data_IF_252071119309
#
_entry.id   IF_252071119309
#
_cell.length_a   1.000
_cell.length_b   1.000
_cell.length_c   1.000
_cell.angle_alpha   90.00
_cell.angle_beta   90.00
_cell.angle_gamma   90.00
#
_symmetry.space_group_name_H-M   'P 1'
#
loop_
_entity.id
_entity.type
_entity.pdbx_description
1 polymer ?
#
# COMPACT_ATOMS: atom_id res chain seq x y z
N UNK A 1 -84.75 28.32 32.74
CA UNK A 1 -83.77 29.31 32.17
C UNK A 1 -82.39 28.98 32.65
N UNK A 2 -81.93 28.03 31.68
CA UNK A 2 -80.65 27.09 32.22
C UNK A 2 -79.37 28.09 30.98
N UNK A 3 -78.40 28.26 32.11
CA UNK A 3 -77.26 28.75 31.45
C UNK A 3 -76.40 28.00 30.51
N UNK A 4 -76.06 27.83 29.36
CA UNK A 4 -74.98 27.24 28.43
C UNK A 4 -73.25 27.70 29.07
N UNK A 5 -73.09 26.75 28.89
CA UNK A 5 -71.71 26.92 29.06
C UNK A 5 -71.23 26.91 28.43
N UNK A 6 -70.34 27.51 27.45
CA UNK A 6 -69.05 27.45 25.94
C UNK A 6 -67.73 27.06 27.08
N UNK A 7 -67.27 25.53 26.30
CA UNK A 7 -65.72 24.82 26.56
C UNK A 7 -65.16 25.86 25.57
N UNK A 8 -64.05 26.47 26.00
CA UNK A 8 -63.15 26.93 25.69
C UNK A 8 -61.72 25.95 25.08
N UNK A 9 -61.81 25.17 23.70
CA UNK A 9 -60.73 24.31 23.32
C UNK A 9 -59.58 25.32 23.40
N UNK A 10 -58.38 25.30 23.89
CA UNK A 10 -57.41 26.45 24.20
C UNK A 10 -56.65 24.90 23.36
N UNK A 11 -56.28 24.77 22.07
CA UNK A 11 -55.52 24.22 21.03
C UNK A 11 -54.34 24.40 21.30
N UNK A 12 -53.53 24.22 22.36
CA UNK A 12 -51.87 24.37 22.60
C UNK A 12 -50.99 23.89 21.16
N UNK A 13 -50.76 24.67 20.17
CA UNK A 13 -49.75 24.25 18.98
C UNK A 13 -48.31 24.35 19.31
N UNK A 14 -48.06 23.50 20.10
CA UNK A 14 -46.88 23.24 20.33
C UNK A 14 -46.10 22.69 19.16
N UNK A 15 -44.92 22.97 19.21
CA UNK A 15 -43.96 23.23 17.42
C UNK A 15 -42.98 21.99 18.16
N UNK A 16 -43.50 21.17 17.19
CA UNK A 16 -42.87 19.99 17.37
C UNK A 16 -41.08 20.23 16.09
N UNK A 17 -40.62 20.56 16.95
CA UNK A 17 -39.31 20.80 16.56
C UNK A 17 -38.81 19.30 16.79
N UNK A 18 -38.55 19.13 15.04
CA UNK A 18 -38.01 17.66 14.74
C UNK A 18 -36.93 17.88 14.77
N UNK A 19 -36.03 17.34 15.78
CA UNK A 19 -34.42 16.94 15.58
C UNK A 19 -33.91 16.26 14.82
N UNK A 20 -33.72 16.54 13.63
CA UNK A 20 -32.88 15.46 13.04
C UNK A 20 -31.64 15.45 13.58
N UNK A 21 -31.85 14.45 13.84
CA UNK A 21 -30.42 13.21 14.86
C UNK A 21 -30.13 13.70 13.46
N UNK A 22 -28.22 14.67 12.95
CA UNK A 22 -27.25 14.27 12.39
C UNK A 22 -26.97 13.46 12.58
N UNK A 23 -26.54 12.45 11.71
CA UNK A 23 -26.08 10.85 11.58
C UNK A 23 -25.03 10.84 11.64
N UNK A 24 -24.54 10.67 12.95
CA UNK A 24 -22.99 10.42 13.26
C UNK A 24 -22.54 9.19 13.04
N UNK A 25 -21.35 9.32 12.23
CA UNK A 25 -20.37 7.67 12.51
C UNK A 25 -19.15 7.97 13.40
N UNK A 26 -19.50 6.94 14.18
CA UNK A 26 -18.61 6.74 15.24
C UNK A 26 -17.62 5.79 14.73
N UNK A 27 -16.17 5.36 14.53
CA UNK A 27 -15.45 4.30 14.39
C UNK A 27 -14.66 4.62 15.65
N UNK A 28 -13.77 3.12 15.86
CA UNK A 28 -12.08 3.03 16.79
C UNK A 28 -11.38 2.97 15.08
N UNK A 29 -10.19 4.04 15.03
CA UNK A 29 -9.12 3.97 14.16
C UNK A 29 -8.31 2.68 14.69
N UNK A 30 -6.95 2.37 13.12
CA UNK A 30 -6.19 1.30 13.70
C UNK A 30 -5.15 1.90 15.03
N UNK A 31 -4.99 2.78 15.06
CA UNK A 31 -4.20 3.18 16.74
C UNK A 31 -5.25 3.78 17.68
N UNK A 32 -6.71 2.64 17.71
CA UNK A 32 -7.52 2.42 19.01
C UNK A 32 -8.32 4.09 19.63
N UNK A 33 -8.37 4.85 18.51
CA UNK A 33 -8.54 6.60 18.76
C UNK A 33 -10.20 6.37 18.40
N UNK A 34 -10.71 6.83 19.42
CA UNK A 34 -12.27 7.02 19.07
C UNK A 34 -12.48 8.23 17.96
N UNK A 35 -13.57 8.43 16.90
CA UNK A 35 -13.48 9.29 16.14
C UNK A 35 -15.06 9.46 15.93
N UNK A 36 -15.53 10.51 15.89
CA UNK A 36 -16.36 11.05 15.67
C UNK A 36 -16.87 11.95 14.68
N UNK A 37 -17.46 11.18 13.39
CA UNK A 37 -17.38 12.36 12.53
C UNK A 37 -19.03 12.61 12.24
N UNK A 38 -19.76 13.75 11.90
CA UNK A 38 -21.03 14.41 12.03
C UNK A 38 -21.36 14.83 10.67
N UNK A 39 -22.63 13.83 10.41
CA UNK A 39 -23.17 13.90 8.97
C UNK A 39 -22.43 13.19 7.89
N UNK A 40 -22.50 12.95 6.68
CA UNK A 40 -22.44 12.79 5.76
C UNK A 40 -20.86 12.83 5.09
N UNK A 41 -19.91 11.93 4.82
CA UNK A 41 -18.60 11.99 4.11
C UNK A 41 -18.79 12.62 2.51
N UNK A 42 -18.03 14.18 2.20
CA UNK A 42 -18.74 14.19 0.74
C UNK A 42 -16.89 14.86 0.53
N UNK A 43 -16.29 15.85 1.68
CA UNK A 43 -14.84 16.45 1.55
C UNK A 43 -14.09 15.65 2.36
N UNK A 44 -12.73 15.00 1.65
CA UNK A 44 -11.97 14.15 2.15
C UNK A 44 -10.72 14.41 1.89
N UNK A 45 -9.37 14.79 2.39
CA UNK A 45 -8.42 15.36 2.70
C UNK A 45 -7.52 13.82 2.57
N UNK A 46 -6.63 13.20 1.76
CA UNK A 46 -5.61 11.89 2.07
C UNK A 46 -4.24 12.11 2.16
N UNK A 47 -3.89 12.04 3.12
CA UNK A 47 -2.49 12.49 3.81
C UNK A 47 -1.68 11.02 3.97
N UNK A 48 -0.46 10.72 4.08
CA UNK A 48 0.31 9.60 3.81
C UNK A 48 -0.12 8.77 2.50
N UNK A 49 0.28 7.68 1.99
CA UNK A 49 -0.55 6.95 1.00
C UNK A 49 -1.68 6.42 1.55
N UNK A 50 -2.65 7.27 2.14
CA UNK A 50 -4.31 6.95 2.79
C UNK A 50 -5.08 6.80 1.19
N UNK A 51 -4.50 7.65 0.46
CA UNK A 51 -5.32 7.78 -1.13
C UNK A 51 -5.62 6.77 -1.90
N UNK A 52 -4.27 5.75 -1.43
CA UNK A 52 -4.52 4.09 -1.78
C UNK A 52 -5.78 3.96 -1.22
N UNK A 53 -5.97 3.68 0.06
CA UNK A 53 -7.53 3.19 0.24
C UNK A 53 -8.91 3.70 -0.23
N UNK A 54 -8.85 4.91 -0.71
CA UNK A 54 -10.06 5.73 -1.10
C UNK A 54 -9.86 5.47 -2.53
N UNK A 55 -8.63 4.95 -3.43
CA UNK A 55 -8.60 4.61 -4.67
C UNK A 55 -9.27 3.33 -4.52
N UNK A 56 -8.85 2.51 -3.81
CA UNK A 56 -9.31 1.04 -4.01
C UNK A 56 -11.18 1.17 -3.75
N UNK A 57 -11.53 1.95 -2.66
CA UNK A 57 -12.87 1.91 -1.98
C UNK A 57 -13.98 2.76 -3.61
N UNK A 58 -13.12 3.40 -4.55
CA UNK A 58 -13.63 3.82 -5.59
C UNK A 58 -14.49 4.99 -5.14
N UNK A 59 -13.46 6.03 -4.68
CA UNK A 59 -14.39 6.96 -3.45
C UNK A 59 -13.31 8.12 -3.78
N UNK A 60 -12.71 8.42 -4.94
CA UNK A 60 -11.68 9.63 -5.49
C UNK A 60 -12.68 10.53 -6.23
N UNK A 61 -13.75 10.51 -5.76
CA UNK A 61 -15.12 11.69 -6.42
C UNK A 61 -15.23 12.59 -4.95
N UNK A 62 -14.74 12.30 -3.97
CA UNK A 62 -14.93 13.27 -2.76
C UNK A 62 -13.39 13.96 -2.48
N UNK A 63 -12.40 13.63 -2.91
CA UNK A 63 -11.17 14.01 -2.65
C UNK A 63 -10.67 15.54 -2.72
N UNK A 64 -10.71 16.08 -2.06
CA UNK A 64 -10.60 17.79 -2.18
C UNK A 64 -9.24 17.72 -2.33
N UNK A 65 -7.73 17.98 -2.00
CA UNK A 65 -6.97 17.83 -1.85
C UNK A 65 -6.02 16.66 -1.33
N UNK A 66 -4.72 16.69 -2.02
CA UNK A 66 -3.43 15.66 -1.81
C UNK A 66 -2.25 16.42 -1.34
N UNK A 67 -1.29 15.30 -1.09
CA UNK A 67 0.28 15.93 -0.99
C UNK A 67 0.60 16.02 -2.40
N UNK A 68 1.71 16.71 -2.72
CA UNK A 68 2.33 17.12 -3.84
C UNK A 68 3.23 15.80 -4.65
N UNK A 69 3.30 15.16 -3.70
CA UNK A 69 4.17 13.49 -4.00
C UNK A 69 3.41 12.69 -5.00
N UNK A 70 1.73 12.74 -4.44
CA UNK A 70 0.88 12.07 -5.64
C UNK A 70 0.02 12.90 -6.70
N UNK A 71 0.75 13.71 -7.42
CA UNK A 71 0.97 14.60 -8.35
C UNK A 71 2.11 14.25 -9.31
N UNK A 72 2.83 13.44 -8.90
CA UNK A 72 3.96 13.13 -9.79
C UNK A 72 4.13 11.81 -9.92
N UNK A 73 4.97 11.05 -10.66
CA UNK A 73 5.67 9.70 -10.99
C UNK A 73 4.35 8.74 -10.85
N UNK A 74 3.50 9.30 -11.64
CA UNK A 74 2.23 8.27 -11.92
C UNK A 74 2.20 6.87 -12.68
N UNK A 75 3.20 6.58 -12.98
CA UNK A 75 3.70 4.89 -13.89
C UNK A 75 4.18 4.29 -12.11
N UNK A 76 4.50 4.58 -11.82
CA UNK A 76 5.27 4.05 -10.13
C UNK A 76 4.12 3.46 -9.16
N UNK A 77 3.08 3.85 -9.45
CA UNK A 77 1.99 3.64 -8.10
C UNK A 77 0.55 3.56 -9.03
N UNK A 78 0.06 2.66 -8.91
CA UNK A 78 -1.48 2.16 -9.60
C UNK A 78 -2.48 3.17 -9.65
N UNK A 79 -2.43 3.05 -8.05
CA UNK A 79 -3.36 4.27 -7.30
C UNK A 79 -3.06 5.91 -7.96
N UNK A 80 -2.47 6.22 -7.91
CA UNK A 80 -2.61 7.89 -8.87
C UNK A 80 -1.84 6.98 -10.13
N UNK A 81 -2.07 6.28 -11.29
CA UNK A 81 -1.55 6.38 -12.21
C UNK A 81 -3.31 6.42 -12.99
N UNK A 82 -3.97 5.32 -12.31
CA UNK A 82 -5.70 5.35 -12.92
C UNK A 82 -6.14 7.18 -12.06
N UNK A 83 -5.96 7.89 -11.45
CA UNK A 83 -6.49 8.93 -11.34
C UNK A 83 -5.68 10.41 -11.34
N UNK A 84 -4.63 10.23 -12.57
CA UNK A 84 -3.61 11.11 -12.86
C UNK A 84 -4.22 12.62 -13.16
N UNK A 85 -5.04 12.10 -13.77
CA UNK A 85 -6.36 13.51 -14.54
C UNK A 85 -6.84 14.31 -13.48
N UNK A 86 -7.39 13.69 -12.05
CA UNK A 86 -8.02 14.37 -10.97
C UNK A 86 -6.85 14.99 -9.91
N UNK A 87 -5.91 14.16 -10.17
CA UNK A 87 -4.91 14.33 -9.12
C UNK A 87 -3.83 15.40 -9.68
N UNK A 88 -3.91 15.56 -10.82
CA UNK A 88 -3.09 16.97 -11.28
C UNK A 88 -4.05 18.01 -10.92
N UNK A 89 -5.09 18.22 -10.52
CA UNK A 89 -6.05 19.71 -10.43
C UNK A 89 -6.49 19.78 -8.68
N UNK A 90 -6.03 18.53 -8.05
CA UNK A 90 -6.51 19.18 -6.47
C UNK A 90 -5.29 20.08 -5.64
N UNK A 91 -5.89 20.94 -5.08
CA UNK A 91 -4.63 21.46 -4.38
C UNK A 91 -4.29 20.66 -3.49
N UNK A 92 -3.01 21.05 -3.04
CA UNK A 92 -1.72 20.73 -2.68
C UNK A 92 -1.97 21.15 -0.92
N UNK A 93 -2.00 20.63 -0.38
CA UNK A 93 -1.70 20.78 1.58
C UNK A 93 -0.55 20.06 2.33
N UNK A 94 0.38 19.57 1.87
CA UNK A 94 1.45 19.13 2.10
C UNK A 94 2.38 18.68 0.99
N UNK A 95 3.76 18.54 1.45
CA UNK A 95 4.92 18.06 0.31
C UNK A 95 4.17 16.41 0.47
N UNK A 96 4.14 15.76 1.62
CA UNK A 96 4.34 14.07 1.81
C UNK A 96 6.14 14.02 1.69
N UNK A 97 5.98 12.77 2.35
CA UNK A 97 7.51 12.42 2.44
C UNK A 97 7.71 11.85 3.85
N UNK A 98 8.78 11.62 4.18
CA UNK A 98 8.74 11.69 5.77
C UNK A 98 8.74 12.16 7.44
N UNK A 99 8.62 13.25 6.53
CA UNK A 99 8.42 14.26 7.64
C UNK A 99 6.87 15.06 6.96
N UNK A 100 6.18 14.97 7.75
CA UNK A 100 5.04 15.54 7.55
C UNK A 100 4.69 16.93 7.72
N UNK A 101 4.53 17.99 6.80
CA UNK A 101 4.33 19.63 6.87
C UNK A 101 3.19 19.86 6.44
N UNK A 102 2.02 20.39 7.17
CA UNK A 102 0.70 20.70 6.94
C UNK A 102 0.49 22.38 6.33
N UNK A 103 0.10 22.45 5.16
CA UNK A 103 -0.43 23.79 5.22
C UNK A 103 -1.43 24.01 6.01
N UNK A 104 -2.03 24.06 7.16
CA UNK A 104 -2.82 24.43 7.91
C UNK A 104 -4.31 25.16 7.20
N UNK A 105 -3.41 26.66 7.02
CA UNK A 105 -4.42 27.55 6.62
C UNK A 105 -5.53 26.84 5.13
N UNK A 106 -4.45 26.46 4.21
CA UNK A 106 -5.11 25.93 3.01
C UNK A 106 -6.20 24.89 3.45
N UNK A 107 -5.87 23.87 4.04
CA UNK A 107 -6.85 22.83 4.58
C UNK A 107 -8.25 23.34 5.80
N UNK A 108 -7.84 24.21 6.58
CA UNK A 108 -9.10 24.94 7.14
C UNK A 108 -9.79 25.82 5.55
N UNK A 109 -9.36 26.51 4.88
CA UNK A 109 -10.25 26.82 3.73
C UNK A 109 -10.87 26.05 2.92
N UNK A 110 -10.35 24.60 3.51
CA UNK A 110 -11.08 23.92 2.21
C UNK A 110 -12.07 23.09 3.05
N UNK A 111 -12.22 23.23 4.48
CA UNK A 111 -13.71 22.95 5.01
C UNK A 111 -13.66 21.28 4.90
N UNK A 112 -12.60 20.54 4.95
CA UNK A 112 -12.84 18.73 5.05
C UNK A 112 -13.46 18.32 5.88
N UNK A 113 -14.42 17.52 5.73
CA UNK A 113 -15.71 16.39 6.71
C UNK A 113 -14.48 15.49 7.69
N UNK A 114 -13.11 14.93 6.91
CA UNK A 114 -12.70 13.75 7.21
C UNK A 114 -10.83 14.34 6.47
N UNK A 115 -10.51 13.80 7.59
CA UNK A 115 -9.06 13.58 7.14
C UNK A 115 -8.18 11.95 7.22
N UNK A 116 -7.79 11.10 5.72
CA UNK A 116 -7.05 10.40 6.61
C UNK A 116 -5.97 10.30 6.60
N UNK A 117 -5.47 9.61 7.34
CA UNK A 117 -3.98 9.81 7.64
C UNK A 117 -3.18 8.13 8.09
N UNK A 118 -2.29 8.01 7.26
CA UNK A 118 -1.59 7.07 7.62
C UNK A 118 0.02 7.47 8.47
N UNK A 119 -0.04 7.31 9.59
CA UNK A 119 0.73 7.29 10.92
C UNK A 119 0.83 5.73 11.90
N UNK A 120 1.94 5.90 12.53
CA UNK A 120 2.06 4.98 13.56
C UNK A 120 2.08 5.86 14.58
N UNK A 121 2.02 7.57 14.90
CA UNK A 121 1.87 7.80 16.05
C UNK A 121 0.68 8.78 16.82
N UNK A 122 0.50 8.33 17.33
CA UNK A 122 -1.33 8.93 17.73
C UNK A 122 -1.55 10.19 18.16
N UNK A 123 -0.63 10.68 18.49
CA UNK A 123 -0.36 12.42 19.09
C UNK A 123 -0.21 13.27 17.83
N UNK A 124 0.49 12.52 16.81
CA UNK A 124 0.48 13.57 15.07
C UNK A 124 -1.27 13.32 15.28
N UNK A 125 -1.93 12.15 14.72
CA UNK A 125 -3.00 12.19 14.63
C UNK A 125 -4.42 13.38 15.54
N UNK A 126 -4.05 13.13 16.85
CA UNK A 126 -4.64 14.27 17.76
C UNK A 126 -4.40 15.64 17.83
N UNK A 127 -3.28 16.09 17.56
CA UNK A 127 -2.34 17.40 16.98
C UNK A 127 -3.40 17.83 16.02
N UNK A 128 -3.09 16.93 14.78
CA UNK A 128 -3.41 17.66 13.60
C UNK A 128 -5.22 17.30 13.34
N UNK A 129 -6.09 17.09 14.35
CA UNK A 129 -7.36 16.58 14.45
C UNK A 129 -7.45 18.33 15.36
N UNK A 130 -6.90 18.67 16.59
CA UNK A 130 -7.10 19.54 17.09
C UNK A 130 -6.81 20.77 16.83
N UNK A 131 -6.08 21.17 16.01
CA UNK A 131 -5.42 22.46 15.51
C UNK A 131 -6.19 23.00 14.28
N UNK A 132 -6.93 21.81 13.85
CA UNK A 132 -7.76 22.05 12.59
C UNK A 132 -9.40 22.15 12.80
N UNK A 133 -9.44 21.53 14.17
CA UNK A 133 -11.00 21.17 14.49
C UNK A 133 -11.71 19.93 13.79
N UNK A 134 -11.14 19.39 12.95
CA UNK A 134 -11.78 18.09 11.78
C UNK A 134 -10.98 16.82 12.09
N UNK A 135 -12.33 15.73 12.27
CA UNK A 135 -11.58 14.59 12.19
C UNK A 135 -10.91 14.00 11.50
N UNK A 136 -10.19 12.92 12.26
CA UNK A 136 -8.82 12.48 11.61
C UNK A 136 -8.72 11.23 12.09
N UNK A 137 -9.36 10.23 10.81
CA UNK A 137 -9.35 9.08 10.84
C UNK A 137 -7.81 8.02 10.31
N UNK A 138 -7.01 7.32 11.19
CA UNK A 138 -5.79 6.87 11.13
C UNK A 138 -6.55 5.23 10.56
N UNK A 139 -5.73 5.29 9.18
CA UNK A 139 -5.62 3.73 8.71
C UNK A 139 -4.02 3.57 9.24
N UNK A 140 -3.87 2.32 7.95
CA UNK A 140 -2.67 1.11 8.48
C UNK A 140 -2.40 0.17 7.43
N UNK A 141 -1.37 -0.02 6.95
CA UNK A 141 -1.21 -1.88 6.33
C UNK A 141 -0.32 -2.18 7.46
N UNK A 142 -0.14 -1.94 8.63
CA UNK A 142 0.83 -2.74 9.42
C UNK A 142 1.85 -2.10 10.37
N UNK A 143 2.28 -2.31 11.34
CA UNK A 143 3.36 -1.85 12.00
C UNK A 143 4.41 -2.77 11.51
N UNK A 144 5.79 -1.52 11.15
CA UNK A 144 6.81 -2.28 10.54
C UNK A 144 6.95 -3.41 9.32
N UNK A 145 5.55 -3.25 8.85
CA UNK A 145 5.62 -4.37 7.63
C UNK A 145 3.76 -4.08 7.01
N UNK A 146 3.51 -5.21 6.74
CA UNK A 146 1.88 -5.63 5.88
C UNK A 146 1.84 -6.31 6.57
N UNK A 147 0.38 -6.46 7.57
CA UNK A 147 -0.19 -7.00 8.59
C UNK A 147 -1.64 -7.23 7.60
N UNK A 148 -2.08 -8.44 7.54
CA UNK A 148 -3.55 -8.81 6.69
C UNK A 148 -5.30 -7.77 7.41
N UNK A 149 -4.63 -8.24 8.98
CA UNK A 149 -6.23 -7.79 9.48
C UNK A 149 -5.92 -5.98 9.78
N UNK A 150 -4.92 -5.20 9.87
CA UNK A 150 -4.88 -4.35 9.98
C UNK A 150 -5.19 -3.94 8.94
N UNK A 151 -4.53 -4.00 7.09
CA UNK A 151 -4.94 -3.99 6.43
C UNK A 151 -6.28 -3.68 6.37
N UNK A 152 -7.35 -5.04 6.58
CA UNK A 152 -8.62 -5.45 6.33
C UNK A 152 -9.49 -4.49 7.16
N UNK A 153 -8.73 -4.15 8.50
CA UNK A 153 -9.70 -3.40 9.35
C UNK A 153 -9.42 -1.89 9.02
N UNK A 154 -8.69 -1.41 8.35
CA UNK A 154 -8.58 0.00 7.39
C UNK A 154 -9.23 0.12 5.96
N UNK A 155 -9.46 -1.16 5.42
CA UNK A 155 -10.43 -1.33 4.21
C UNK A 155 -12.20 -1.06 4.63
N UNK A 156 -11.86 -1.93 6.12
CA UNK A 156 -13.35 -1.70 7.02
C UNK A 156 -14.00 -0.45 7.55
N UNK A 157 -12.87 -0.01 8.12
CA UNK A 157 -13.13 1.49 8.73
C UNK A 157 -13.59 3.08 7.64
N UNK A 158 -12.16 2.79 6.38
CA UNK A 158 -12.76 3.76 5.33
C UNK A 158 -13.69 3.57 4.34
N UNK A 159 -14.10 2.24 3.88
CA UNK A 159 -15.26 1.96 3.60
C UNK A 159 -16.70 2.01 4.40
N UNK A 160 -16.26 2.16 5.69
CA UNK A 160 -17.89 2.66 6.63
C UNK A 160 -18.24 4.19 6.96
N UNK A 161 -16.66 4.78 6.76
CA UNK A 161 -17.02 6.39 6.46
C UNK A 161 -16.89 7.04 5.33
N UNK A 162 -16.51 6.29 4.61
CA UNK A 162 -16.82 6.73 2.92
C UNK A 162 -18.47 5.97 1.93
N UNK A 163 -18.96 5.34 3.00
CA UNK A 163 -20.38 4.51 2.52
C UNK A 163 -19.70 3.97 1.37
N UNK A 164 -18.89 2.63 1.43
CA UNK A 164 -18.28 1.94 0.66
C UNK A 164 -18.22 0.66 1.01
N UNK A 165 -18.80 0.51 2.36
CA UNK A 165 -19.21 -1.06 2.79
C UNK A 165 -19.05 -2.40 1.77
N UNK A 166 -19.85 -2.45 0.77
CA UNK A 166 -19.92 -3.48 -0.24
C UNK A 166 -18.29 -3.64 -0.90
N UNK A 167 -17.92 -2.90 -1.10
CA UNK A 167 -16.86 -2.46 -1.74
C UNK A 167 -15.54 -3.11 -0.95
N UNK A 168 -15.59 -2.39 0.49
CA UNK A 168 -14.01 -3.09 1.20
C UNK A 168 -14.76 -4.11 1.14
N UNK A 169 -15.68 -4.97 1.77
CA UNK A 169 -15.98 -6.14 1.83
C UNK A 169 -15.53 -6.96 0.90
N UNK A 170 -16.13 -6.71 -0.48
CA UNK A 170 -15.48 -7.26 -1.81
C UNK A 170 -14.00 -7.24 -2.26
N UNK A 171 -13.21 -6.34 -1.32
CA UNK A 171 -11.85 -6.51 -1.73
C UNK A 171 -10.81 -7.57 -0.54
N UNK A 172 -11.69 -7.10 0.58
CA UNK A 172 -10.94 -8.07 1.83
C UNK A 172 -11.32 -9.91 1.50
N UNK A 173 -12.92 -9.99 1.21
CA UNK A 173 -13.05 -11.55 0.12
C UNK A 173 -11.69 -11.67 -0.79
N UNK A 174 -11.53 -10.76 -1.97
CA UNK A 174 -10.27 -11.23 -2.78
C UNK A 174 -8.93 -11.28 -2.22
N UNK A 175 -8.58 -10.45 -1.03
CA UNK A 175 -7.45 -10.62 -0.55
C UNK A 175 -7.33 -11.90 0.28
N UNK A 176 -8.20 -12.15 1.00
CA UNK A 176 -8.62 -13.52 1.82
C UNK A 176 -8.44 -14.78 0.22
N UNK A 177 -8.91 -14.68 -0.42
CA UNK A 177 -8.86 -15.43 -1.32
C UNK A 177 -7.09 -15.67 -2.15
N UNK A 178 -6.54 -14.47 -2.49
CA UNK A 178 -5.39 -14.34 -2.68
C UNK A 178 -4.87 -15.50 -1.59
N UNK A 179 -4.64 -14.89 -0.52
CA UNK A 179 -4.01 -15.66 0.36
C UNK A 179 -3.67 -17.11 0.64
N UNK A 180 -5.18 -17.18 0.24
CA UNK A 180 -5.79 -18.96 0.37
C UNK A 180 -5.09 -19.87 -1.25
N UNK A 181 -5.20 -18.94 -2.20
CA UNK A 181 -4.82 -19.78 -3.58
C UNK A 181 -3.04 -19.61 -3.47
N UNK A 182 -2.03 -19.47 -2.86
CA UNK A 182 -0.76 -19.76 -2.60
C UNK A 182 -0.69 -21.39 -2.08
N UNK A 183 -0.24 -21.95 -2.59
CA UNK A 183 0.50 -23.66 -2.25
C UNK A 183 1.36 -23.06 -1.22
N UNK A 184 1.34 -24.05 0.13
CA UNK A 184 2.23 -24.05 0.61
C UNK A 184 3.01 -25.39 0.49
N UNK A 185 4.20 -25.19 -0.35
CA UNK A 185 5.29 -26.25 -0.17
C UNK A 185 5.20 -27.03 0.68
N UNK A 186 5.66 -28.40 0.65
CA UNK A 186 6.53 -29.08 1.72
C UNK A 186 7.65 -28.54 1.99
N UNK A 187 8.83 -28.57 0.98
CA UNK A 187 10.22 -27.72 0.98
C UNK A 187 10.32 -26.15 0.98
N UNK A 188 10.34 -25.56 1.55
CA UNK A 188 10.65 -23.86 1.71
C UNK A 188 11.68 -23.68 0.96
N UNK A 189 12.05 -23.14 -0.23
CA UNK A 189 13.36 -22.26 -0.53
C UNK A 189 14.01 -21.36 0.11
N UNK A 190 14.94 -20.92 0.39
CA UNK A 190 15.86 -19.77 0.79
C UNK A 190 15.84 -18.98 -0.56
N UNK A 191 15.63 -17.48 0.22
CA UNK A 191 15.77 -16.46 -0.97
C UNK A 191 16.32 -15.69 -0.04
N UNK A 192 16.65 -14.10 -0.69
CA UNK A 192 16.82 -13.15 -0.09
C UNK A 192 16.45 -12.06 -0.80
N UNK A 193 15.57 -10.50 -0.67
CA UNK A 193 14.97 -9.79 -1.09
C UNK A 193 16.05 -8.56 -0.36
N UNK A 194 16.77 -8.15 -1.55
CA UNK A 194 17.75 -6.73 -1.42
C UNK A 194 17.16 -5.63 -2.06
N UNK A 195 17.79 -4.23 -1.71
CA UNK A 195 17.61 -3.27 -2.69
C UNK A 195 16.62 -2.29 -2.25
N UNK A 196 15.73 -2.58 -0.82
CA UNK A 196 14.42 -2.23 -0.39
C UNK A 196 14.42 -0.95 -0.13
N UNK A 197 13.85 0.25 -0.89
CA UNK A 197 14.00 1.49 -0.93
C UNK A 197 13.26 1.70 0.77
N UNK A 198 14.26 2.53 1.08
CA UNK A 198 13.98 3.00 2.52
C UNK A 198 14.68 4.69 2.69
N UNK A 199 13.90 5.39 2.93
CA UNK A 199 14.17 6.80 3.24
C UNK A 199 15.32 7.01 2.11
N UNK A 200 15.26 6.33 0.82
CA UNK A 200 15.99 6.68 -0.40
C UNK A 200 15.60 5.43 -0.90
N UNK A 201 16.51 5.18 -2.34
CA UNK A 201 17.05 4.71 -2.99
C UNK A 201 17.93 3.51 -2.54
N UNK A 202 18.57 2.45 -2.53
CA UNK A 202 18.95 1.14 -1.65
C UNK A 202 19.91 0.45 -2.30
N UNK A 203 20.57 -0.15 -1.91
CA UNK A 203 21.89 -1.08 -2.71
C UNK A 203 21.20 -2.39 -1.90
N UNK A 204 21.75 -3.12 -2.24
CA UNK A 204 21.49 -5.25 -2.08
C UNK A 204 21.60 -5.20 -0.38
N UNK A 205 22.43 -4.29 0.51
CA UNK A 205 22.21 -4.17 1.70
C UNK A 205 21.03 -3.98 2.83
N UNK A 206 20.28 -3.14 2.03
CA UNK A 206 18.52 -2.85 2.90
C UNK A 206 17.95 -4.31 2.06
N UNK A 207 17.45 -4.52 3.36
CA UNK A 207 16.12 -5.55 3.40
C UNK A 207 15.72 -5.96 4.49
N UNK A 208 14.11 -6.72 4.41
CA UNK A 208 13.31 -6.65 5.54
C UNK A 208 13.28 -7.72 6.15
N UNK A 209 13.29 -8.40 7.03
CA UNK A 209 12.85 -9.67 7.59
C UNK A 209 11.64 -10.59 7.02
N UNK A 210 10.73 -9.93 7.59
CA UNK A 210 9.40 -10.01 7.97
C UNK A 210 8.78 -9.51 6.43
N UNK A 211 9.05 -10.12 5.23
CA UNK A 211 8.83 -9.36 3.74
C UNK A 211 8.17 -10.53 3.58
N UNK A 212 6.67 -9.77 3.28
CA UNK A 212 5.19 -10.01 3.26
C UNK A 212 5.01 -11.17 1.83
N UNK A 213 5.19 -10.63 0.48
CA UNK A 213 5.82 -11.60 -0.28
C UNK A 213 5.94 -13.17 -0.02
N UNK A 214 7.52 -12.95 0.72
CA UNK A 214 8.20 -14.29 0.93
C UNK A 214 7.22 -14.98 2.16
N UNK A 215 6.37 -14.73 3.27
CA UNK A 215 5.57 -15.35 3.47
C UNK A 215 3.95 -15.91 2.37
N UNK A 216 3.55 -14.93 2.05
CA UNK A 216 2.45 -15.73 0.95
C UNK A 216 3.08 -16.91 0.51
N UNK A 217 4.05 -16.70 -0.54
CA UNK A 217 4.84 -17.37 -1.22
C UNK A 217 5.72 -18.60 -0.63
N UNK A 218 5.55 -18.72 0.49
CA UNK A 218 6.05 -19.57 1.33
C UNK A 218 7.61 -20.03 1.54
N UNK A 219 8.38 -18.85 1.67
CA UNK A 219 9.46 -18.53 1.20
C UNK A 219 10.51 -18.35 2.63
N UNK A 220 11.80 -18.79 2.89
CA UNK A 220 12.19 -18.76 3.79
C UNK A 220 13.34 -17.61 3.34
N UNK A 221 12.81 -16.30 4.46
CA UNK A 221 13.90 -15.18 4.06
C UNK A 221 15.40 -15.87 4.64
N UNK A 222 16.56 -15.23 3.76
CA UNK A 222 17.90 -15.32 4.63
C UNK A 222 18.31 -14.89 5.64
N UNK A 223 17.88 -13.91 5.65
CA UNK A 223 17.65 -13.01 7.25
C UNK A 223 16.69 -13.47 8.20
N UNK A 224 16.09 -14.15 7.84
CA UNK A 224 14.98 -15.11 8.97
C UNK A 224 15.69 -15.50 10.24
N UNK A 225 16.95 -15.24 10.68
CA UNK A 225 17.44 -15.70 11.75
C UNK A 225 17.96 -14.59 12.69
N UNK A 226 18.04 -13.08 12.06
CA UNK A 226 17.90 -11.89 12.12
C UNK A 226 16.55 -12.30 12.99
N UNK A 227 16.36 -12.11 14.60
CA UNK A 227 15.51 -12.15 15.53
C UNK A 227 14.75 -10.56 15.62
N UNK A 228 14.93 -9.76 14.55
CA UNK A 228 14.06 -8.46 14.07
C UNK A 228 12.68 -8.42 13.26
N UNK A 229 11.88 -7.25 13.29
CA UNK A 229 11.04 -7.39 12.17
C UNK A 229 11.21 -6.07 11.63
N UNK A 230 10.66 -5.96 10.52
CA UNK A 230 10.72 -4.71 9.58
C UNK A 230 11.89 -4.42 8.57
N UNK A 231 12.23 -3.78 8.29
CA UNK A 231 13.44 -2.87 7.69
C UNK A 231 14.55 -3.19 8.51
N UNK A 232 16.41 -3.90 7.89
CA UNK A 232 17.01 -3.63 8.44
C UNK A 232 18.21 -3.51 7.48
N UNK A 233 19.18 -3.25 7.17
CA UNK A 233 20.66 -3.23 6.87
C UNK A 233 21.52 -4.63 7.54
N UNK A 234 21.99 -5.17 6.13
CA UNK A 234 23.27 -6.35 6.54
C UNK A 234 24.57 -5.83 6.24
N UNK A 235 25.49 -6.18 6.33
CA UNK A 235 26.53 -6.00 5.87
C UNK A 235 27.20 -7.37 4.64
N UNK A 236 28.23 -6.90 3.89
CA UNK A 236 28.48 -7.72 2.62
C UNK A 236 28.92 -9.28 2.98
N UNK A 237 29.52 -9.45 4.73
CA UNK A 237 30.04 -10.60 5.09
C UNK A 237 28.64 -11.53 5.37
N UNK A 238 27.78 -10.97 6.19
CA UNK A 238 26.60 -11.74 6.34
C UNK A 238 25.98 -12.29 4.79
N UNK A 239 25.70 -11.69 3.73
CA UNK A 239 25.25 -12.19 2.98
C UNK A 239 25.50 -12.87 2.33
N UNK A 240 27.37 -13.05 2.32
CA UNK A 240 28.32 -13.98 1.48
C UNK A 240 28.20 -14.83 2.38
N UNK A 241 28.00 -14.74 3.53
CA UNK A 241 27.87 -16.30 4.51
C UNK A 241 26.68 -17.02 4.22
N UNK A 242 25.19 -16.49 4.15
CA UNK A 242 24.10 -16.82 3.68
C UNK A 242 24.29 -17.71 2.30
N UNK A 243 24.35 -16.81 1.47
CA UNK A 243 24.74 -16.87 0.22
C UNK A 243 23.36 -17.72 -0.51
N UNK A 244 22.28 -16.80 -0.85
CA UNK A 244 21.19 -17.69 -0.79
C UNK A 244 21.45 -17.99 -2.45
N UNK A 245 20.88 -19.12 -3.12
CA UNK A 245 20.63 -19.56 -4.31
C UNK A 245 19.83 -18.74 -4.94
N UNK A 246 18.44 -17.86 -4.30
CA UNK A 246 18.01 -16.80 -5.52
C UNK A 246 17.94 -15.59 -4.95
N UNK A 247 17.83 -14.31 -5.26
CA UNK A 247 17.57 -13.28 -4.71
C UNK A 247 16.63 -12.63 -5.78
N UNK A 248 15.97 -11.97 -4.81
CA UNK A 248 15.26 -10.81 -5.15
C UNK A 248 15.40 -9.24 -5.11
N UNK A 249 15.02 -8.32 -6.21
CA UNK A 249 15.93 -6.66 -5.45
C UNK A 249 14.38 -6.33 -5.98
N UNK A 250 13.95 -4.91 -5.27
CA UNK A 250 13.43 -4.09 -5.93
C UNK A 250 13.63 -3.42 -6.84
N UNK A 251 12.72 -3.28 -7.61
CA UNK A 251 12.62 -2.93 -9.50
C UNK A 251 12.95 -0.97 -9.00
N UNK A 252 12.68 -0.88 -8.07
CA UNK A 252 12.90 1.12 -7.65
C UNK A 252 14.59 1.50 -8.06
N UNK A 253 15.46 0.42 -7.17
CA UNK A 253 16.90 0.20 -6.54
C UNK A 253 17.34 -0.27 -7.52
N UNK A 254 17.09 -0.91 -8.90
CA UNK A 254 18.03 -1.08 -9.50
C UNK A 254 18.86 -0.83 -10.23
N UNK A 255 18.88 1.09 -10.66
CA UNK A 255 20.18 1.32 -10.60
C UNK A 255 21.32 1.36 -9.54
N UNK A 256 20.70 1.50 -8.48
CA UNK A 256 21.69 1.84 -7.34
C UNK A 256 22.68 -0.02 -7.43
N UNK A 257 21.68 -0.54 -7.53
CA UNK A 257 22.36 -2.18 -7.84
C UNK A 257 23.13 -2.44 -8.75
N UNK A 258 23.57 -1.70 -9.76
CA UNK A 258 24.02 -1.64 -11.26
C UNK A 258 25.40 -0.65 -11.03
N UNK A 259 25.20 0.16 -10.10
CA UNK A 259 26.64 1.20 -9.61
C UNK A 259 27.13 0.71 -8.61
N UNK A 260 26.31 -0.45 -7.66
CA UNK A 260 27.43 -0.72 -6.70
C UNK A 260 28.02 -1.88 -7.48
N UNK A 261 27.38 -2.81 -8.24
CA UNK A 261 28.16 -3.61 -8.82
C UNK A 261 29.44 -3.34 -9.62
N UNK A 262 29.10 -2.35 -10.59
CA UNK A 262 30.27 -1.47 -11.04
C UNK A 262 31.55 -1.82 -10.66
N UNK A 263 31.00 -1.08 -9.01
CA UNK A 263 32.66 -1.00 -8.14
C UNK A 263 33.03 -2.05 -7.57
N UNK A 264 32.22 -3.02 -7.09
CA UNK A 264 32.59 -4.11 -6.79
C UNK A 264 32.50 -5.61 -7.19
N UNK A 265 32.39 -5.85 -8.28
CA UNK A 265 32.09 -6.94 -9.50
C UNK A 265 32.41 -8.03 -8.94
N UNK A 266 33.51 -8.51 -8.11
CA UNK A 266 34.51 -9.87 -7.55
C UNK A 266 33.62 -9.64 -6.39
N UNK A 267 32.62 -8.88 -5.21
CA UNK A 267 31.87 -9.24 -4.58
C UNK A 267 30.74 -9.79 -4.64
N UNK A 268 29.73 -9.37 -5.96
CA UNK A 268 28.85 -9.58 -6.45
C UNK A 268 28.65 -11.59 -7.56
N UNK A 269 30.04 -11.37 -7.73
CA UNK A 269 30.52 -12.51 -8.41
C UNK A 269 30.14 -13.88 -7.43
N UNK A 270 30.55 -13.63 -6.26
CA UNK A 270 31.12 -14.36 -5.36
C UNK A 270 29.58 -14.84 -4.84
N UNK A 271 28.47 -14.07 -5.37
CA UNK A 271 27.17 -14.53 -4.79
C UNK A 271 26.74 -15.45 -5.51
N UNK A 272 25.91 -16.36 -5.24
CA UNK A 272 25.56 -17.28 -5.64
C UNK A 272 24.80 -17.31 -6.73
N UNK A 273 23.36 -16.31 -6.10
CA UNK A 273 22.40 -15.78 -7.11
C UNK A 273 22.77 -15.18 -8.35
N UNK A 274 24.15 -14.59 -8.22
CA UNK A 274 24.23 -13.60 -9.50
C UNK A 274 25.01 -14.47 -10.43
N UNK A 275 26.11 -15.44 -10.01
CA UNK A 275 26.75 -15.79 -10.82
C UNK A 275 25.54 -16.79 -11.50
N UNK A 276 24.82 -17.24 -10.76
CA UNK A 276 23.79 -18.91 -11.59
C UNK A 276 22.43 -17.80 -12.27
N UNK A 277 22.96 -16.58 -12.10
CA UNK A 277 21.41 -15.58 -12.32
C UNK A 277 20.39 -16.09 -12.25
N UNK A 278 20.53 -16.06 -10.68
CA UNK A 278 19.30 -16.50 -10.09
C UNK A 278 18.84 -15.06 -9.72
N UNK A 279 18.51 -13.84 -9.75
CA UNK A 279 18.55 -12.47 -9.72
C UNK A 279 17.48 -11.92 -10.56
N UNK A 280 16.72 -11.58 -9.77
CA UNK A 280 14.92 -11.35 -10.19
C UNK A 280 14.02 -9.87 -9.50
N UNK A 281 13.29 -9.25 -10.45
CA UNK A 281 13.26 -7.75 -9.99
C UNK A 281 11.81 -7.69 -9.80
N UNK A 282 11.73 -7.48 -8.73
CA UNK A 282 10.11 -7.17 -8.39
C UNK A 282 9.47 -5.71 -8.86
N UNK A 283 8.33 -5.85 -8.47
CA UNK A 283 7.47 -4.48 -8.81
C UNK A 283 7.47 -3.37 -7.48
N UNK A 284 8.06 -2.09 -7.49
CA UNK A 284 8.62 -0.91 -6.40
C UNK A 284 7.42 -1.40 -5.50
N UNK A 285 7.80 -1.96 -4.09
CA UNK A 285 6.91 -2.37 -2.66
C UNK A 285 6.49 -0.89 -2.08
N UNK A 286 7.59 -0.46 -2.01
CA UNK A 286 7.48 0.70 -1.14
C UNK A 286 7.69 2.84 -1.69
N UNK A 287 7.44 2.62 -3.05
CA UNK A 287 7.38 3.59 -3.68
C UNK A 287 6.13 4.76 -2.91
N UNK A 288 7.05 5.69 -2.27
CA UNK A 288 5.64 6.64 -1.28
C UNK A 288 4.93 5.56 -0.36
N UNK A 289 5.79 4.76 0.48
CA UNK A 289 5.08 3.89 1.50
C UNK A 289 4.61 2.73 0.60
N UNK A 290 4.05 1.92 1.35
CA UNK A 290 3.19 0.39 0.75
C UNK A 290 2.18 0.37 -0.32
N UNK A 291 3.03 -0.27 -1.31
CA UNK A 291 2.00 -0.69 -2.52
C UNK A 291 1.66 -1.84 -2.65
N UNK A 292 0.30 -1.91 -1.93
CA UNK A 292 -0.08 -3.38 -1.61
C UNK A 292 -0.25 -3.97 -2.24
N UNK A 293 -1.17 -3.74 -3.64
CA UNK A 293 -1.27 -4.77 -5.24
C UNK A 293 -0.85 -5.05 -5.71
N UNK A 294 0.60 -4.15 -5.76
CA UNK A 294 2.57 -4.88 -6.63
C UNK A 294 2.86 -5.52 -5.27
N UNK A 295 2.48 -5.38 -3.94
CA UNK A 295 3.17 -6.80 -3.16
C UNK A 295 2.27 -7.51 -3.38
N UNK A 296 0.82 -7.57 -3.29
CA UNK A 296 0.38 -9.20 -3.97
C UNK A 296 0.88 -9.56 -5.10
N UNK A 297 1.53 -9.02 -5.78
CA UNK A 297 1.73 -9.42 -7.47
C UNK A 297 2.61 -10.02 -7.34
N UNK A 298 3.72 -9.34 -6.55
CA UNK A 298 5.10 -9.95 -6.19
C UNK A 298 4.84 -11.52 -5.57
N UNK A 299 4.17 -11.64 -4.88
CA UNK A 299 3.97 -12.88 -3.70
C UNK A 299 3.75 -13.76 -5.01
N UNK A 300 3.04 -13.95 -5.81
CA UNK A 300 2.93 -15.07 -7.05
C UNK A 300 4.01 -15.21 -8.19
N UNK A 301 4.72 -14.01 -8.64
CA UNK A 301 5.66 -14.16 -9.12
C UNK A 301 6.93 -14.60 -8.64
N UNK A 302 7.37 -14.67 -7.15
CA UNK A 302 7.88 -15.39 -6.69
C UNK A 302 7.65 -16.77 -6.35
N UNK A 303 6.34 -16.87 -6.23
CA UNK A 303 5.80 -18.35 -5.91
C UNK A 303 6.31 -18.85 -7.20
N UNK A 304 5.83 -18.33 -8.55
CA UNK A 304 6.29 -18.87 -9.96
C UNK A 304 7.69 -19.09 -10.11
N UNK A 305 8.52 -18.40 -9.92
CA UNK A 305 9.70 -18.55 -9.80
C UNK A 305 10.23 -19.62 -9.09
N UNK A 306 10.13 -19.75 -8.22
CA UNK A 306 10.48 -20.63 -7.38
C UNK A 306 10.30 -21.93 -6.85
N UNK A 307 8.56 -22.18 -7.41
CA UNK A 307 7.99 -23.60 -7.47
C UNK A 307 7.39 -23.64 -8.60
N UNK A 308 7.92 -23.55 -10.30
CA UNK A 308 7.01 -23.43 -11.30
C UNK A 308 6.68 -24.51 -11.57
N UNK A 309 7.26 -25.93 -10.68
CA UNK A 309 6.19 -27.10 -11.84
C UNK A 309 4.80 -26.73 -10.78
N UNK A 310 4.54 -26.67 -9.61
CA UNK A 310 3.74 -26.23 -8.73
C UNK A 310 2.53 -24.78 -9.36
N UNK A 311 3.07 -23.80 -10.15
CA UNK A 311 2.71 -23.09 -10.49
C UNK A 311 2.73 -22.91 -11.89
N UNK A 312 2.56 -23.79 -12.64
CA UNK A 312 2.85 -24.63 -13.86
C UNK A 312 1.74 -23.52 -15.14
N UNK A 313 0.52 -23.01 -14.22
CA UNK A 313 -0.61 -23.09 -15.23
C UNK A 313 -0.82 -20.93 -14.82
N UNK A 314 0.17 -20.71 -13.74
CA UNK A 314 0.10 -19.26 -13.63
C UNK A 314 1.15 -18.16 -14.36
N UNK A 315 0.11 -17.17 -14.92
CA UNK A 315 1.15 -16.34 -15.55
C UNK A 315 1.11 -15.23 -14.36
N UNK A 316 2.23 -14.55 -14.57
CA UNK A 316 2.67 -13.56 -13.29
C UNK A 316 2.13 -12.32 -13.81
N UNK A 317 2.46 -12.15 -14.67
CA UNK A 317 1.78 -10.76 -15.52
C UNK A 317 0.18 -10.63 -15.72
N UNK A 318 -0.17 -11.59 -16.10
CA UNK A 318 -1.76 -11.55 -16.11
C UNK A 318 -2.49 -11.85 -14.43
N UNK A 319 -1.47 -12.40 -13.79
CA UNK A 319 -1.98 -12.11 -12.00
C UNK A 319 -1.78 -10.48 -11.59
N UNK A 320 -0.52 -10.35 -11.95
CA UNK A 320 -0.41 -8.87 -11.62
C UNK A 320 -1.94 -7.89 -12.11
N UNK A 321 -1.70 -8.10 -13.57
CA UNK A 321 -3.53 -7.35 -14.35
C UNK A 321 -4.46 -7.42 -13.42
N UNK A 322 -4.60 -8.71 -13.53
CA UNK A 322 -5.77 -9.02 -12.27
C UNK A 322 -6.08 -8.70 -10.69
N UNK A 323 -4.97 -8.42 -10.04
CA UNK A 323 -4.86 -7.98 -8.97
C UNK A 323 -5.04 -6.36 -9.34
N UNK A 324 -4.91 -5.29 -10.54
CA UNK A 324 -4.72 -4.34 -10.52
C UNK A 324 -5.93 -3.59 -11.33
N UNK A 325 -7.00 -4.67 -11.87
CA UNK A 325 -8.16 -4.49 -12.23
C UNK A 325 -9.32 -4.94 -10.87
N UNK A 326 -8.63 -5.81 -10.03
CA UNK A 326 -9.45 -5.57 -8.88
C UNK A 326 -9.32 -4.77 -7.50
N UNK A 327 -8.13 -4.14 -8.05
CA UNK A 327 -8.29 -3.02 -6.61
C UNK A 327 -8.25 -1.65 -7.21
N UNK A 328 -7.58 -0.96 -8.53
CA UNK A 328 -8.21 -0.16 -9.22
C UNK A 328 -8.68 0.21 -10.75
N UNK A 329 -9.01 -0.89 -11.02
CA UNK A 329 -10.14 -1.06 -12.30
C UNK A 329 -9.46 -1.26 -13.74
N UNK A 330 -7.82 -1.28 -13.46
CA UNK A 330 -7.00 -1.42 -15.06
C UNK A 330 -6.14 -2.48 -14.55
N UNK A 331 -5.94 -2.79 -15.72
CA UNK A 331 -4.62 -3.36 -16.00
C UNK A 331 -3.38 -2.99 -16.24
N UNK A 332 -2.70 -2.30 -15.23
CA UNK A 332 -1.51 -1.22 -14.97
C UNK A 332 -0.35 -2.25 -15.12
N UNK A 333 0.15 -3.50 -15.64
CA UNK A 333 1.42 -3.94 -15.25
C UNK A 333 2.40 -3.29 -16.10
N UNK A 334 2.06 -3.24 -17.84
CA UNK A 334 2.39 -2.50 -18.70
C UNK A 334 3.31 -0.95 -18.08
N UNK A 335 2.07 -0.59 -17.15
CA UNK A 335 2.13 0.74 -16.96
C UNK A 335 3.41 0.42 -15.61
N UNK A 336 3.25 0.10 -14.92
CA UNK A 336 4.33 0.05 -13.87
C UNK A 336 5.60 -0.66 -14.38
N UNK A 337 5.43 -1.19 -15.25
CA UNK A 337 6.70 -2.20 -16.02
C UNK A 337 7.75 -0.68 -16.99
N UNK A 338 7.00 0.04 -17.38
CA UNK A 338 7.53 1.13 -17.87
C UNK A 338 8.18 1.87 -17.09
N UNK A 339 7.34 2.67 -16.09
CA UNK A 339 7.66 3.78 -15.12
C UNK A 339 8.96 2.63 -13.87
N UNK A 340 9.61 1.53 -13.83
CA UNK A 340 10.23 0.79 -12.94
C UNK A 340 10.44 -0.74 -13.64
N UNK A 341 10.62 -0.77 -14.73
CA UNK A 341 10.99 -2.03 -15.03
C UNK A 341 10.20 -3.20 -15.00
N UNK A 342 9.07 -3.42 -14.08
CA UNK A 342 8.71 -4.48 -14.02
C UNK A 342 9.12 -5.89 -13.82
N UNK A 343 8.59 -7.05 -13.49
CA UNK A 343 9.26 -8.34 -13.72
C UNK A 343 10.19 -8.48 -14.44
N UNK A 344 11.30 -8.96 -13.88
CA UNK A 344 12.49 -9.24 -14.66
C UNK A 344 13.95 -9.84 -14.00
N UNK A 345 14.71 -10.84 -15.26
CA UNK A 345 15.45 -11.44 -14.47
C UNK A 345 16.96 -10.58 -14.61
N UNK A 346 17.24 -10.83 -13.74
CA UNK A 346 18.83 -9.95 -13.79
C UNK A 346 20.14 -11.24 -13.97
N UNK A 347 20.64 -10.22 -15.38
CA UNK A 347 21.77 -11.20 -15.63
C UNK A 347 23.21 -10.31 -15.82
N UNK A 348 24.35 -11.00 -15.63
CA UNK A 348 25.48 -10.68 -16.42
C UNK A 348 26.51 -10.89 -17.17
N UNK A 349 26.02 -9.53 -18.07
CA UNK A 349 26.76 -9.45 -19.50
C UNK A 349 27.85 -8.58 -19.48
N UNK A 350 28.91 -9.11 -20.19
CA UNK A 350 29.93 -7.90 -20.58
C UNK A 350 30.27 -7.04 -19.17
N UNK A 351 30.85 -7.73 -18.11
CA UNK A 351 30.53 -7.38 -17.05
C UNK A 351 29.77 -6.05 -16.56
N UNK A 352 28.11 -6.34 -16.69
CA UNK A 352 27.17 -5.03 -16.67
C UNK A 352 26.35 -5.91 -16.08
N UNK A 353 25.00 -5.09 -15.46
CA UNK A 353 23.99 -5.92 -15.06
C UNK A 353 23.10 -5.19 -15.85
N UNK A 354 22.27 -6.65 -16.87
CA UNK A 354 21.98 -6.25 -17.74
C UNK A 354 19.87 -6.78 -17.20
N UNK A 355 19.05 -5.90 -17.93
CA UNK A 355 17.49 -7.21 -17.37
C UNK A 355 17.65 -8.11 -18.93
N UNK A 356 16.80 -8.97 -18.69
CA UNK A 356 16.45 -10.73 -19.23
C UNK A 356 14.88 -10.16 -19.03
N UNK A 357 14.07 -10.06 -19.55
CA UNK A 357 12.47 -9.86 -20.05
C UNK A 357 12.10 -11.63 -19.44
N UNK A 358 10.80 -11.74 -18.61
CA UNK A 358 11.14 -12.93 -18.19
C UNK A 358 9.47 -13.53 -19.07
N UNK A 359 9.65 -14.14 -19.90
CA UNK A 359 8.36 -14.42 -20.97
C UNK A 359 8.38 -16.11 -20.29
N UNK A 360 7.00 -16.30 -20.48
CA UNK A 360 5.88 -17.43 -20.07
C UNK A 360 6.85 -18.69 -20.33
N UNK A 361 7.47 -18.96 -21.61
CA UNK A 361 8.52 -20.44 -21.92
C UNK A 361 9.80 -19.98 -21.34
N UNK A 362 9.93 -19.59 -20.08
CA UNK A 362 11.61 -19.68 -19.27
C UNK A 362 10.63 -20.46 -18.04
N UNK A 363 9.61 -20.87 -17.91
CA UNK A 363 9.38 -21.43 -17.19
C UNK A 363 8.65 -22.86 -17.19
N UNK A 364 8.97 -23.35 -18.77
CA UNK A 364 8.65 -24.61 -19.05
C UNK A 364 10.02 -25.27 -18.81
#
# INVERSE_FOLDING_TARGET
MSIKKALIYLFAFLPLLLFSQEKSIVIKDTLDRKVTINGEVQRVIALGTSLSFITYLNAMDKVIAVESIEQMDFDKRTYTYVNKNILKRLPVVAQGGSVLQLNYETILNLKPDVIFLISQNKKEADEISNKLNVPVVVLDYGKDGVNFNTTNKSLSIAGKVLKKEQRAKELIDYINKLRTSLKKPSLKKQSYIGALAYKGLQGIDSTQADFMPFELANVTNAVSKIKKKGHLFINDEFLLMSNPSNMFIDSACFTIVQEKFKKKPAYYNRLKAFNKSQVYLLLANNYYYTNFDQMLANSFFIAKTLYPKEYKNLNPIKKANEIFEMFVGKPLYSTIKNGLHGFNKVIIKNNQLELKEIRVEDYK
#
